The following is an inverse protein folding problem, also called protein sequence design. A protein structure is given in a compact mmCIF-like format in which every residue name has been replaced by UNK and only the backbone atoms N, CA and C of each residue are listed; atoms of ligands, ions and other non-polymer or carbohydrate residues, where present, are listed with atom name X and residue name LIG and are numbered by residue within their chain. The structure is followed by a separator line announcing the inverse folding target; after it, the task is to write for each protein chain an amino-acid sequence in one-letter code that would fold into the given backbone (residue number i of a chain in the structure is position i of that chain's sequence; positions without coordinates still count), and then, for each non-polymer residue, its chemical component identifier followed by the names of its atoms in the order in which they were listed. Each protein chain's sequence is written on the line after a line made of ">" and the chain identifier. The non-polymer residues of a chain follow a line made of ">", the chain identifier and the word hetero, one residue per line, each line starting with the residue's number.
data_IF_342587070388
#
_entry.id   IF_342587070388
#
_cell.length_a   1.000
_cell.length_b   1.000
_cell.length_c   1.000
_cell.angle_alpha   90.00
_cell.angle_beta   90.00
_cell.angle_gamma   90.00
#
_symmetry.space_group_name_H-M   'P 1'
#
loop_
_entity.id
_entity.type
_entity.pdbx_description
1 polymer ?
#
# COMPACT_ATOMS: atom_id res chain seq x y z
N UNK A 1 -0.28 -10.29 45.44
CA UNK A 1 -0.58 -9.69 44.64
C UNK A 1 0.26 -9.96 43.21
N UNK A 2 0.89 -11.34 43.46
CA UNK A 2 2.32 -11.49 42.20
C UNK A 2 1.06 -12.04 41.10
N UNK A 3 0.57 -12.87 41.73
CA UNK A 3 -0.98 -13.41 39.96
C UNK A 3 -1.68 -12.81 39.79
N UNK A 4 -1.60 -11.17 39.68
CA UNK A 4 -2.47 -10.65 38.84
C UNK A 4 -1.33 -9.62 37.81
N UNK A 5 0.31 -9.80 38.10
CA UNK A 5 0.90 -9.22 37.19
C UNK A 5 0.93 -10.23 36.50
N UNK A 6 1.36 -11.56 36.39
CA UNK A 6 1.40 -12.61 35.01
C UNK A 6 0.34 -12.25 34.20
N UNK A 7 -1.23 -12.68 34.57
CA UNK A 7 -2.06 -12.51 34.01
C UNK A 7 -2.20 -11.23 33.18
N UNK A 8 -1.86 -9.91 33.50
CA UNK A 8 -1.69 -9.03 32.45
C UNK A 8 -0.74 -9.66 31.31
N UNK A 9 1.08 -9.65 31.69
CA UNK A 9 1.82 -10.06 31.24
C UNK A 9 1.75 -10.92 29.61
N UNK A 10 0.85 -11.76 30.48
CA UNK A 10 -0.22 -12.85 29.34
C UNK A 10 -1.09 -12.20 28.11
N UNK A 11 -1.77 -11.48 28.83
CA UNK A 11 -2.95 -10.99 27.55
C UNK A 11 -1.84 -9.96 27.06
N UNK A 12 -1.11 -9.05 27.41
CA UNK A 12 -0.37 -8.12 26.64
C UNK A 12 0.30 -8.68 25.53
N UNK A 13 0.97 -10.34 26.10
CA UNK A 13 1.69 -10.89 25.13
C UNK A 13 0.66 -11.25 24.13
N UNK A 14 -0.53 -12.17 23.84
CA UNK A 14 -1.24 -12.55 23.27
C UNK A 14 -2.02 -11.42 22.27
N UNK A 15 -2.12 -10.42 22.91
CA UNK A 15 -3.08 -8.66 21.96
C UNK A 15 -1.68 -8.40 21.00
N UNK A 16 -0.55 -8.86 21.55
CA UNK A 16 0.84 -8.03 20.62
C UNK A 16 1.08 -9.24 19.50
N UNK A 17 0.82 -10.90 19.76
CA UNK A 17 0.84 -11.82 18.93
C UNK A 17 -0.16 -12.15 17.82
N UNK A 18 -1.35 -11.41 18.04
CA UNK A 18 -2.65 -11.27 17.51
C UNK A 18 -2.61 -10.18 16.75
N UNK A 19 -2.06 -9.25 16.98
CA UNK A 19 -1.67 -7.74 15.75
C UNK A 19 -0.48 -8.47 14.84
N UNK A 20 0.63 -9.10 15.47
CA UNK A 20 1.18 -9.82 14.43
C UNK A 20 0.83 -10.78 14.01
N UNK A 21 0.31 -11.19 12.85
CA UNK A 21 -0.13 -12.35 12.22
C UNK A 21 0.88 -12.56 11.86
N UNK A 22 1.04 -14.57 11.99
CA UNK A 22 2.54 -15.12 11.45
C UNK A 22 2.97 -14.21 9.97
N UNK A 23 4.10 -14.47 10.47
CA UNK A 23 4.96 -14.18 8.38
C UNK A 23 4.73 -15.41 8.00
N UNK A 24 4.01 -15.15 7.00
CA UNK A 24 3.75 -16.07 5.02
C UNK A 24 4.01 -15.61 4.02
N UNK A 25 4.17 -16.47 3.09
CA UNK A 25 4.76 -16.03 2.04
C UNK A 25 3.70 -16.61 1.09
N UNK A 26 2.54 -15.59 0.20
CA UNK A 26 1.92 -16.36 -0.86
C UNK A 26 2.69 -15.74 -2.12
N UNK A 27 2.56 -16.76 -3.17
CA UNK A 27 3.29 -17.21 -4.68
C UNK A 27 1.97 -17.19 -5.58
N UNK A 28 1.04 -16.62 -6.69
CA UNK A 28 0.58 -17.05 -7.54
C UNK A 28 0.60 -15.66 -8.30
N UNK A 29 -0.23 -16.01 -9.02
CA UNK A 29 -1.27 -14.49 -10.13
C UNK A 29 -1.97 -13.60 -9.25
N UNK A 30 -2.29 -12.53 -9.09
CA UNK A 30 -2.31 -10.94 -8.36
C UNK A 30 -3.29 -10.88 -9.52
N UNK A 31 -4.00 -10.07 -8.85
CA UNK A 31 -4.75 -8.66 -9.49
C UNK A 31 -5.32 -7.44 -8.39
N UNK A 32 -5.30 -5.90 -9.18
CA UNK A 32 -4.99 -5.27 -8.35
C UNK A 32 -6.88 -5.13 -8.13
N UNK A 33 -7.01 -4.32 -6.78
CA UNK A 33 -8.59 -3.40 -6.54
C UNK A 33 -8.22 -2.45 -6.80
N UNK A 34 -7.03 -1.90 -5.78
CA UNK A 34 -7.00 -0.15 -6.18
C UNK A 34 -5.79 0.39 -6.54
N UNK A 35 -5.27 1.41 -6.56
CA UNK A 35 -3.61 1.66 -6.02
C UNK A 35 -2.41 1.20 -5.21
N UNK A 36 -2.95 0.51 -4.20
CA UNK A 36 -2.71 -0.14 -3.29
C UNK A 36 -2.34 -1.33 -2.69
N UNK A 37 -3.82 -2.02 -2.80
CA UNK A 37 -4.35 -3.30 -2.81
C UNK A 37 -4.87 -4.19 -3.55
N UNK A 38 -4.24 -5.42 -3.25
CA UNK A 38 -4.54 -6.32 -4.35
C UNK A 38 -4.96 -7.53 -3.91
N UNK A 39 -5.67 -8.69 -4.70
CA UNK A 39 -6.03 -9.85 -4.45
C UNK A 39 -5.37 -11.04 -4.69
N UNK A 40 -4.79 -11.73 -3.50
CA UNK A 40 -3.92 -13.27 -4.11
C UNK A 40 -4.54 -14.39 -4.02
N UNK A 41 -4.69 -15.32 -4.52
CA UNK A 41 -4.98 -16.92 -4.19
C UNK A 41 -6.61 -16.19 -2.96
N UNK A 42 -7.24 -15.54 -3.36
CA UNK A 42 -8.69 -15.27 -2.83
C UNK A 42 -8.19 -14.01 -1.76
N UNK A 43 -7.13 -13.94 -1.35
CA UNK A 43 -6.53 -12.98 -0.09
C UNK A 43 -6.89 -11.82 -0.86
N UNK A 44 -7.13 -10.45 0.28
CA UNK A 44 -6.99 -8.97 0.04
C UNK A 44 -6.04 -9.10 0.36
N UNK A 45 -5.02 -8.40 -0.19
CA UNK A 45 -3.46 -7.87 0.47
C UNK A 45 -3.82 -5.90 0.45
N UNK A 46 -3.30 -5.64 1.47
CA UNK A 46 -2.82 -3.92 1.49
C UNK A 46 -1.06 -3.85 1.38
N UNK A 47 -0.90 -2.75 0.15
CA UNK A 47 0.75 -2.92 0.10
C UNK A 47 1.73 -2.19 0.75
N UNK A 48 2.24 -2.53 2.10
CA UNK A 48 2.99 -2.21 3.14
C UNK A 48 4.10 -0.79 2.45
N UNK A 49 3.95 0.50 3.66
CA UNK A 49 4.72 1.09 3.20
C UNK A 49 4.45 2.52 2.48
N UNK A 50 3.58 2.36 1.47
CA UNK A 50 2.66 3.19 0.91
C UNK A 50 1.69 3.54 0.86
N UNK A 51 0.92 4.85 0.19
CA UNK A 51 -0.35 4.84 -0.05
C UNK A 51 -0.98 5.75 -1.29
N UNK A 52 -1.40 4.57 -1.65
CA UNK A 52 -2.16 5.38 -3.39
C UNK A 52 -3.42 6.18 -3.33
N UNK A 53 -3.43 7.53 -4.19
CA UNK A 53 -4.52 8.00 -4.73
C UNK A 53 -5.85 6.84 -4.67
N UNK A 54 -6.62 7.47 -3.88
CA UNK A 54 -8.43 6.28 -4.05
C UNK A 54 -8.64 6.36 -5.62
N UNK A 55 -9.53 5.45 -5.96
CA UNK A 55 -10.02 5.34 -6.87
C UNK A 55 -10.73 6.39 -7.63
N UNK A 56 -11.64 7.10 -6.67
CA UNK A 56 -12.48 8.59 -7.37
C UNK A 56 -11.69 9.92 -7.24
N UNK A 57 -10.42 9.88 -7.12
CA UNK A 57 -9.21 10.97 -6.62
C UNK A 57 -9.16 11.56 -7.82
N UNK A 58 -9.16 12.54 -7.82
CA UNK A 58 -8.43 13.27 -9.48
C UNK A 58 -7.43 13.88 -8.74
N UNK A 59 -6.80 14.50 -9.59
CA UNK A 59 -5.25 15.46 -9.89
C UNK A 59 -5.51 16.46 -10.67
N UNK A 60 -5.41 17.55 -10.32
CA UNK A 60 -4.74 18.74 -11.45
C UNK A 60 -3.55 19.03 -12.07
N UNK A 61 -3.62 19.33 -13.63
CA UNK A 61 -2.28 19.41 -14.18
C UNK A 61 -1.81 21.40 -14.19
N UNK A 62 -1.09 22.05 -14.57
CA UNK A 62 -0.86 23.30 -14.21
C UNK A 62 -1.87 24.00 -14.77
N UNK A 63 -2.50 24.10 -15.85
CA UNK A 63 -3.55 24.13 -16.37
C UNK A 63 -4.82 24.37 -15.57
N UNK A 64 -5.45 23.43 -14.82
CA UNK A 64 -6.19 22.98 -13.96
C UNK A 64 -7.26 22.07 -14.37
N UNK A 65 -6.81 21.17 -15.79
CA UNK A 65 -7.54 20.32 -16.46
C UNK A 65 -7.24 18.95 -14.89
N UNK A 66 -8.42 18.60 -14.72
CA UNK A 66 -8.67 17.45 -14.05
C UNK A 66 -8.01 15.85 -14.80
N UNK A 67 -7.43 15.40 -14.06
CA UNK A 67 -6.40 13.76 -14.04
C UNK A 67 -7.06 12.73 -13.25
N UNK A 68 -7.46 11.46 -13.82
CA UNK A 68 -7.82 10.33 -13.03
C UNK A 68 -6.65 9.46 -12.43
N UNK A 69 -6.02 10.54 -11.27
CA UNK A 69 -4.81 9.60 -10.38
C UNK A 69 -4.68 8.65 -9.86
N UNK A 70 -6.27 8.24 -9.67
CA UNK A 70 -6.66 7.09 -9.07
C UNK A 70 -6.82 5.70 -9.42
N UNK A 71 -7.46 5.97 -10.75
CA UNK A 71 -7.45 4.91 -11.73
C UNK A 71 -5.73 4.68 -12.69
N UNK A 72 -5.10 6.03 -12.08
CA UNK A 72 -3.85 5.84 -12.82
C UNK A 72 -3.05 4.88 -12.57
N UNK A 73 -3.17 5.26 -10.98
CA UNK A 73 -2.47 4.45 -9.57
C UNK A 73 -2.69 3.12 -9.42
N UNK A 74 -3.94 2.66 -9.71
CA UNK A 74 -4.45 1.12 -10.15
C UNK A 74 -3.78 0.89 -11.35
N UNK A 75 -3.96 1.17 -12.75
CA UNK A 75 -3.68 0.51 -13.47
C UNK A 75 -1.95 0.53 -13.74
N UNK A 76 -1.05 1.08 -13.36
CA UNK A 76 0.26 0.92 -12.62
C UNK A 76 0.45 -0.12 -12.19
N UNK A 77 -0.42 -0.84 -11.22
CA UNK A 77 -0.20 -1.63 -9.83
C UNK A 77 -0.67 -2.91 -10.93
N UNK A 78 -1.73 -2.75 -11.85
CA UNK A 78 -2.21 -4.49 -12.54
C UNK A 78 -1.24 -4.12 -13.73
N UNK A 79 -0.21 -3.47 -14.42
CA UNK A 79 1.15 -3.65 -14.94
C UNK A 79 1.89 -4.27 -14.22
N UNK A 80 2.20 -4.01 -13.26
CA UNK A 80 3.12 -4.66 -12.75
C UNK A 80 3.02 -6.57 -12.50
N UNK A 81 1.50 -6.39 -11.97
CA UNK A 81 1.41 -7.52 -11.61
C UNK A 81 0.64 -8.48 -12.74
N UNK A 82 0.34 -8.08 -13.70
CA UNK A 82 0.39 -8.56 -14.99
C UNK A 82 1.35 -9.39 -15.72
N UNK A 83 3.20 -9.19 -15.34
CA UNK A 83 3.92 -9.35 -15.78
C UNK A 83 4.74 -11.16 -15.62
N UNK A 84 3.60 -11.47 -14.23
CA UNK A 84 3.70 -13.24 -14.09
C UNK A 84 3.60 -12.92 -12.83
N UNK A 85 3.66 -14.45 -11.99
CA UNK A 85 3.64 -15.12 -10.50
C UNK A 85 4.44 -13.54 -9.80
N UNK A 86 3.47 -13.27 -8.80
CA UNK A 86 3.90 -12.36 -7.54
C UNK A 86 4.11 -13.16 -6.41
N UNK A 87 4.98 -12.72 -5.85
CA UNK A 87 5.76 -13.38 -4.04
C UNK A 87 5.49 -11.97 -3.44
N UNK A 88 3.88 -12.43 -2.73
CA UNK A 88 3.95 -11.10 -1.16
C UNK A 88 4.28 -12.17 0.09
N UNK A 89 5.44 -10.88 0.60
CA UNK A 89 5.30 -11.20 2.02
C UNK A 89 4.71 -10.65 3.09
N UNK A 90 3.89 -11.09 4.00
CA UNK A 90 3.16 -10.74 4.76
C UNK A 90 3.01 -10.86 6.01
N UNK A 91 3.82 -9.79 6.53
CA UNK A 91 4.42 -9.65 8.10
C UNK A 91 3.08 -9.25 9.27
N UNK A 92 2.27 -8.33 8.75
CA UNK A 92 1.01 -7.57 9.73
C UNK A 92 -0.28 -7.87 9.26
N UNK A 93 -1.47 -7.57 10.37
CA UNK A 93 -2.66 -7.25 9.54
C UNK A 93 -3.20 -6.10 9.80
N UNK A 94 -3.77 -5.41 9.29
CA UNK A 94 -4.08 -4.15 9.54
C UNK A 94 -5.29 -4.11 10.42
N UNK A 95 -5.97 -3.07 10.37
CA UNK A 95 -7.16 -2.96 11.68
C UNK A 95 -8.59 -3.38 10.66
N UNK A 96 -8.17 -3.52 9.71
CA UNK A 96 -9.47 -4.15 8.38
C UNK A 96 -9.46 -5.48 8.30
N UNK A 97 -8.50 -6.16 9.08
CA UNK A 97 -8.01 -7.83 9.09
C UNK A 97 -7.82 -7.67 7.66
N UNK A 98 -7.19 -6.75 6.54
CA UNK A 98 -5.94 -7.44 5.35
C UNK A 98 -4.77 -7.31 6.02
N UNK A 99 -3.98 -8.34 4.99
CA UNK A 99 -2.47 -8.64 5.22
C UNK A 99 -1.66 -7.36 5.10
N UNK A 100 -0.41 -6.74 5.34
CA UNK A 100 0.04 -5.92 5.26
C UNK A 100 1.58 -6.30 4.41
N UNK A 101 1.99 -6.54 3.44
CA UNK A 101 2.81 -7.06 2.11
C UNK A 101 3.87 -6.24 1.35
N UNK A 102 4.98 -6.63 1.58
CA UNK A 102 5.65 -6.72 0.91
C UNK A 102 5.40 -7.54 -0.56
N UNK A 103 5.08 -6.97 -2.02
CA UNK A 103 5.34 -7.81 -3.02
C UNK A 103 6.24 -7.75 -3.88
N UNK A 104 6.32 -8.65 -4.74
CA UNK A 104 7.60 -8.69 -5.66
C UNK A 104 7.69 -9.30 -7.03
N UNK A 105 7.46 -8.99 -7.79
CA UNK A 105 7.67 -9.98 -9.28
C UNK A 105 9.02 -9.86 -10.10
N UNK A 106 9.72 -11.20 -9.70
CA UNK A 106 11.08 -11.54 -10.18
C UNK A 106 11.94 -10.40 -9.30
N UNK A 107 13.07 -10.21 -9.69
CA UNK A 107 13.75 -9.50 -9.03
C UNK A 107 12.73 -7.61 -8.87
N UNK A 108 12.05 -7.50 -9.50
CA UNK A 108 11.06 -5.98 -9.30
C UNK A 108 10.27 -6.26 -7.90
N UNK A 109 10.37 -5.19 -7.01
CA UNK A 109 10.06 -4.28 -6.17
C UNK A 109 9.21 -3.71 -6.16
N UNK A 110 7.87 -4.34 -6.59
CA UNK A 110 6.43 -3.83 -6.37
C UNK A 110 6.15 -2.84 -6.09
N UNK A 111 6.34 -2.55 -4.55
CA UNK A 111 5.81 -1.44 -3.61
C UNK A 111 6.68 -0.25 -3.91
N UNK A 112 8.52 -0.86 -3.83
CA UNK A 112 8.90 0.13 -4.37
C UNK A 112 8.94 1.23 -5.76
N UNK A 113 8.74 0.17 -6.44
CA UNK A 113 8.48 0.76 -8.18
C UNK A 113 7.29 1.74 -7.81
N UNK A 114 6.06 1.01 -7.56
CA UNK A 114 4.74 2.52 -7.52
C UNK A 114 5.48 3.71 -7.09
N UNK A 115 5.98 3.43 -5.65
CA UNK A 115 6.16 4.91 -5.05
C UNK A 115 7.31 5.95 -5.66
N UNK A 116 8.57 4.86 -6.45
CA UNK A 116 9.51 5.88 -7.46
C UNK A 116 8.95 5.85 -8.83
N UNK A 117 7.78 5.51 -9.30
CA UNK A 117 7.23 6.46 -10.65
C UNK A 117 6.10 7.16 -10.45
N UNK A 118 6.03 7.09 -8.92
CA UNK A 118 4.92 8.23 -8.12
C UNK A 118 3.69 8.06 -8.45
N UNK A 119 3.27 6.58 -8.35
CA UNK A 119 1.89 6.55 -8.43
C UNK A 119 1.29 6.01 -6.93
N UNK A 120 2.45 6.12 -6.11
CA UNK A 120 1.69 6.29 -4.63
C UNK A 120 2.90 6.84 -3.89
N UNK A 121 2.20 7.41 -2.56
CA UNK A 121 2.88 8.59 -1.60
C UNK A 121 4.12 7.65 -0.63
N UNK A 122 5.14 7.77 -0.32
CA UNK A 122 5.90 7.14 0.60
C UNK A 122 4.56 7.28 2.04
N UNK A 123 4.90 6.33 3.20
CA UNK A 123 3.37 5.85 4.01
C UNK A 123 4.24 5.07 5.25
N UNK A 124 5.08 5.31 5.76
CA UNK A 124 6.01 4.22 6.53
C UNK A 124 7.05 4.15 6.20
N UNK A 125 7.21 4.02 4.51
CA UNK A 125 8.56 3.33 3.89
C UNK A 125 9.05 3.92 2.85
N UNK A 126 9.98 4.03 2.06
CA UNK A 126 10.15 3.90 0.84
C UNK A 126 10.17 5.32 0.34
N UNK A 127 10.97 6.64 1.62
CA UNK A 127 11.21 8.07 1.46
C UNK A 127 12.53 8.39 0.67
N UNK A 128 13.07 7.31 0.47
CA UNK A 128 14.06 7.74 -1.27
C UNK A 128 13.10 7.55 -2.32
N UNK A 129 12.60 6.55 -2.42
CA UNK A 129 12.05 6.32 -3.90
C UNK A 129 10.91 7.54 -3.78
N UNK A 130 9.98 7.74 -3.03
CA UNK A 130 9.50 8.93 -3.33
C UNK A 130 10.43 10.52 -3.49
N UNK A 131 10.87 10.51 -2.77
CA UNK A 131 12.29 11.85 -3.16
C UNK A 131 12.76 11.26 -4.93
N UNK A 132 13.11 10.78 -5.29
CA UNK A 132 13.29 10.46 -6.83
C UNK A 132 12.44 10.50 -7.83
N UNK A 133 10.99 10.24 -6.95
CA UNK A 133 9.29 10.53 -8.05
C UNK A 133 9.28 12.23 -8.11
N UNK A 134 9.31 12.95 -6.61
CA UNK A 134 9.15 14.72 -6.66
C UNK A 134 10.72 15.36 -7.29
N UNK A 135 11.78 14.52 -7.57
CA UNK A 135 12.73 15.30 -8.42
C UNK A 135 12.28 14.90 -9.58
N UNK A 136 11.76 14.04 -10.09
CA UNK A 136 11.71 14.20 -11.90
C UNK A 136 10.60 14.04 -12.12
N UNK A 137 9.81 15.21 -11.12
CA UNK A 137 7.59 14.71 -11.24
C UNK A 137 7.60 13.86 -12.31
N UNK A 138 7.69 12.71 -11.95
CA UNK A 138 7.18 11.17 -12.01
C UNK A 138 5.83 11.28 -11.22
N UNK A 139 4.78 10.98 -12.16
CA UNK A 139 3.60 10.16 -12.07
C UNK A 139 2.73 11.52 -11.51
N UNK A 140 2.05 11.22 -9.74
CA UNK A 140 1.34 12.19 -9.33
C UNK A 140 2.04 13.56 -8.87
N UNK A 141 3.58 13.25 -9.04
CA UNK A 141 4.44 14.40 -9.07
C UNK A 141 4.62 15.46 -9.84
N UNK A 142 3.61 15.26 -11.08
CA UNK A 142 3.60 15.95 -12.09
C UNK A 142 2.44 17.35 -12.16
N UNK A 143 1.66 16.51 -10.52
CA UNK A 143 -0.23 17.26 -10.72
C UNK A 143 0.47 17.83 -9.56
N UNK A 144 -0.68 19.02 -9.34
CA UNK A 144 -1.83 18.99 -7.93
C UNK A 144 -2.89 18.34 -7.49
N UNK A 145 -2.04 17.48 -6.31
CA UNK A 145 -3.04 16.39 -5.40
C UNK A 145 -2.90 16.46 -4.16
N UNK A 146 -4.39 16.20 -3.90
CA UNK A 146 -4.34 15.88 -2.22
C UNK A 146 -4.09 14.41 -1.78
N UNK A 147 -3.21 14.70 -0.55
CA UNK A 147 -2.49 13.53 0.04
C UNK A 147 -3.63 12.29 0.29
N UNK A 148 -3.60 11.03 -0.45
CA UNK A 148 -4.41 9.89 -0.18
C UNK A 148 -5.15 10.10 1.39
N UNK A 149 -4.40 10.53 2.28
CA UNK A 149 -4.69 9.95 3.51
C UNK A 149 -6.08 11.71 3.77
N UNK A 150 -5.37 12.51 3.88
CA UNK A 150 -6.02 13.65 3.60
C UNK A 150 -7.33 13.57 2.60
N UNK A 151 -7.54 13.02 1.26
CA UNK A 151 -8.20 12.86 0.84
C UNK A 151 -9.79 11.94 1.13
N UNK A 152 -9.45 10.77 2.26
CA UNK A 152 -10.26 10.10 2.40
C UNK A 152 -10.85 10.83 3.82
N UNK A 153 -10.18 11.67 4.61
CA UNK A 153 -10.74 12.53 5.99
C UNK A 153 -11.53 12.99 5.18
N UNK A 154 -11.93 13.73 4.13
CA UNK A 154 -12.62 15.09 3.86
C UNK A 154 -13.60 14.11 3.37
N UNK A 155 -13.60 12.79 2.50
CA UNK A 155 -14.43 12.21 2.05
C UNK A 155 -15.17 11.01 2.95
N UNK A 156 -14.92 10.85 4.05
CA UNK A 156 -15.33 10.34 4.69
C UNK A 156 -16.90 10.32 5.18
N UNK A 157 -17.77 9.57 4.74
CA UNK A 157 -18.79 9.35 4.90
C UNK A 157 -19.82 8.03 6.49
#
# INVERSE_FOLDING_TARGET
>A
MALGILGLLAIAGAVLQYRLGPARTLVGVARAIDGDSLRLLGEELRLEGLDAPEMRQRCSDAGGREVDCGRASRRALEALLARGLVTCEIGKIDRYGRGLARCRQGETDINATLVREGHAVAYGGYRSEEAQAKAAGRGIWAFRFEPPETWRRRHAR
#
